data_IF_654972509866
#
_entry.id   IF_654972509866
#
_cell.length_a   1.000
_cell.length_b   1.000
_cell.length_c   1.000
_cell.angle_alpha   90.00
_cell.angle_beta   90.00
_cell.angle_gamma   90.00
#
_symmetry.space_group_name_H-M   'P 1'
#
loop_
_entity.id
_entity.type
_entity.pdbx_description
1 polymer ?
#
# COMPACT_ATOMS: atom_id res chain seq x y z
N UNK A 1 -4.04 -13.57 -0.03
CA UNK A 1 -3.82 -12.40 -0.05
C UNK A 1 -3.69 -12.07 -1.48
N UNK A 2 -1.46 -11.84 -1.12
CA UNK A 2 -0.90 -11.73 -2.55
C UNK A 2 -1.06 -12.78 -4.00
N UNK A 3 -0.60 -13.40 -3.54
CA UNK A 3 -0.85 -15.22 -4.10
C UNK A 3 -2.25 -15.23 -4.86
N UNK A 4 -3.69 -14.83 -4.13
CA UNK A 4 -4.65 -14.67 -4.82
C UNK A 4 -5.33 -13.76 -6.30
N UNK A 5 -4.44 -12.64 -5.74
CA UNK A 5 -4.84 -10.87 -6.53
C UNK A 5 -3.67 -10.51 -7.15
N UNK A 6 -2.38 -10.93 -7.00
CA UNK A 6 -1.55 -10.85 -7.63
C UNK A 6 0.06 -11.71 -7.66
N UNK A 7 -0.43 -12.58 -8.41
CA UNK A 7 0.35 -14.12 -8.14
C UNK A 7 1.65 -13.72 -9.33
N UNK A 8 1.49 -12.90 -10.35
CA UNK A 8 2.64 -12.61 -11.57
C UNK A 8 3.41 -11.54 -10.45
N UNK A 9 2.90 -10.65 -10.11
CA UNK A 9 3.73 -9.52 -9.39
C UNK A 9 4.46 -10.45 -7.87
N UNK A 10 4.28 -11.33 -7.76
CA UNK A 10 4.60 -12.14 -6.46
C UNK A 10 5.73 -13.10 -6.80
N UNK A 11 5.35 -13.55 -8.02
CA UNK A 11 6.75 -15.05 -8.96
C UNK A 11 7.70 -13.79 -8.86
N UNK A 12 7.54 -12.20 -9.48
CA UNK A 12 8.20 -11.54 -9.88
C UNK A 12 9.38 -10.61 -8.80
N UNK A 13 8.60 -10.57 -8.07
CA UNK A 13 9.29 -9.56 -6.61
C UNK A 13 9.17 -10.28 -5.49
N UNK A 14 8.56 -11.43 -5.11
CA UNK A 14 8.64 -12.10 -3.76
C UNK A 14 7.70 -11.60 -2.81
N UNK A 15 7.41 -11.93 -1.69
CA UNK A 15 6.61 -11.73 -0.93
C UNK A 15 7.30 -10.43 0.15
N UNK A 16 8.40 -10.50 -0.04
CA UNK A 16 9.01 -9.16 1.37
C UNK A 16 9.11 -8.05 0.63
N UNK A 17 9.05 -8.01 -0.52
CA UNK A 17 8.97 -6.50 -1.50
C UNK A 17 7.47 -6.10 -1.63
N UNK A 18 6.54 -6.99 -1.65
CA UNK A 18 5.12 -6.71 -1.91
C UNK A 18 4.49 -6.93 -0.01
N UNK A 19 5.45 -6.96 0.80
CA UNK A 19 4.37 -6.99 2.28
C UNK A 19 3.92 -5.92 2.82
N UNK A 20 4.04 -4.59 2.59
CA UNK A 20 3.52 -3.34 3.22
C UNK A 20 3.36 -2.84 2.09
N UNK A 21 2.21 -1.82 2.05
CA UNK A 21 2.22 -0.93 0.85
C UNK A 21 3.04 0.19 0.53
N UNK A 22 3.68 0.33 1.88
CA UNK A 22 5.29 1.36 1.46
C UNK A 22 5.59 0.48 0.46
N UNK A 23 5.78 -1.12 0.85
CA UNK A 23 7.05 -1.17 -0.09
C UNK A 23 6.43 -2.06 -1.49
N UNK A 24 5.06 -2.07 -1.64
CA UNK A 24 4.79 -1.78 -2.94
C UNK A 24 4.38 -0.44 -3.67
N UNK A 25 4.51 0.78 -2.98
CA UNK A 25 4.92 1.81 -3.75
C UNK A 25 6.45 2.93 -4.07
N UNK A 26 7.48 1.65 -2.97
CA UNK A 26 8.50 1.71 -3.82
C UNK A 26 8.71 0.85 -4.66
N UNK A 27 8.01 -0.21 -4.81
CA UNK A 27 8.44 -0.86 -5.96
C UNK A 27 7.79 0.13 -7.25
N UNK A 28 6.46 0.20 -6.97
CA UNK A 28 5.51 1.18 -8.41
C UNK A 28 6.80 2.27 -8.79
N UNK A 29 7.20 2.90 -8.11
CA UNK A 29 7.89 4.15 -8.29
C UNK A 29 9.55 3.45 -9.05
N UNK A 30 10.45 2.18 -8.55
CA UNK A 30 10.91 1.47 -9.27
C UNK A 30 10.52 1.13 -10.64
N UNK A 31 9.56 1.01 -11.04
CA UNK A 31 9.22 1.08 -12.61
C UNK A 31 8.66 -0.93 -12.39
N UNK A 32 8.55 -1.41 -10.99
CA UNK A 32 8.47 -2.66 -10.70
C UNK A 32 6.95 -3.37 -10.71
N UNK A 33 6.35 -2.09 -10.31
CA UNK A 33 4.85 -2.50 -10.01
C UNK A 33 3.78 -1.72 -11.16
N UNK A 34 2.60 -2.21 -11.56
CA UNK A 34 1.92 -1.74 -12.36
C UNK A 34 1.04 -0.71 -11.74
N UNK A 35 0.36 0.21 -11.88
CA UNK A 35 -0.74 1.16 -10.92
C UNK A 35 -1.64 0.31 -10.89
N UNK A 36 -2.14 -0.20 -11.60
CA UNK A 36 -3.34 -1.38 -11.51
C UNK A 36 -2.92 -2.60 -10.40
N UNK A 37 -1.60 -3.20 -10.35
CA UNK A 37 -1.21 -3.74 -9.79
C UNK A 37 -0.76 -3.29 -8.09
N UNK A 38 -0.68 -2.58 -7.88
CA UNK A 38 -0.36 -1.15 -6.81
C UNK A 38 -1.98 -1.31 -6.28
N UNK A 39 -2.90 -0.96 -7.04
CA UNK A 39 -4.35 -0.64 -6.53
C UNK A 39 -4.81 -2.33 -6.28
N UNK A 40 -4.76 -3.03 -6.90
CA UNK A 40 -4.67 -4.44 -6.95
C UNK A 40 -4.45 -5.09 -4.87
N UNK A 41 -3.22 -4.66 -5.28
CA UNK A 41 -2.41 -5.00 -4.10
C UNK A 41 -2.88 -4.06 -2.55
N UNK A 42 -2.97 -3.27 -2.44
CA UNK A 42 -3.48 -2.02 -1.74
C UNK A 42 -4.85 -2.42 -1.36
N UNK A 43 -5.96 -2.33 -1.90
CA UNK A 43 -7.26 -3.39 -1.65
C UNK A 43 -7.47 -4.50 -0.89
N UNK A 44 -6.32 -4.87 -1.05
CA UNK A 44 -6.30 -6.55 -0.22
C UNK A 44 -5.55 -6.33 0.89
N UNK A 45 -4.52 -5.09 1.36
CA UNK A 45 -3.72 -5.22 2.12
C UNK A 45 -4.48 -5.13 3.65
N UNK A 46 -3.73 -6.09 4.05
CA UNK A 46 -5.22 -6.38 5.62
C UNK A 46 -3.92 -5.55 7.03
N UNK A 47 -2.65 -5.69 6.71
CA UNK A 47 -1.85 -4.63 7.62
C UNK A 47 -0.98 -5.59 8.21
N UNK A 48 0.05 -5.46 8.92
CA UNK A 48 1.46 -6.29 9.56
C UNK A 48 0.50 -6.13 10.77
N UNK A 49 -0.27 -6.89 11.61
CA UNK A 49 -0.65 -6.81 12.92
C UNK A 49 -0.59 -5.28 13.41
N UNK A 50 -0.52 -4.23 12.83
CA UNK A 50 -0.29 -2.90 13.62
C UNK A 50 -2.14 -2.89 13.59
N UNK A 51 -2.47 -2.38 14.55
CA UNK A 51 -3.86 -1.99 14.70
C UNK A 51 -4.22 -0.71 13.30
N UNK A 52 -5.35 -1.45 12.58
CA UNK A 52 -6.18 -0.36 11.23
C UNK A 52 -5.52 1.12 12.13
N UNK A 53 -4.59 2.32 11.37
CA UNK A 53 -4.82 3.57 11.65
C UNK A 53 -6.01 3.89 10.99
N UNK A 54 -7.22 4.69 11.66
CA UNK A 54 -7.74 5.68 10.47
C UNK A 54 -7.38 6.55 9.60
N UNK A 55 -7.94 6.33 8.87
CA UNK A 55 -7.35 7.28 7.60
C UNK A 55 -7.18 8.71 7.58
N UNK A 56 -6.12 9.83 7.52
CA UNK A 56 -6.46 11.12 8.00
C UNK A 56 -5.71 10.78 9.36
N UNK A 57 -5.57 10.09 10.41
CA UNK A 57 -5.46 10.19 11.76
C UNK A 57 -3.63 9.30 11.67
N UNK A 58 -2.91 10.62 12.05
CA UNK A 58 -1.39 9.86 12.64
C UNK A 58 -1.31 8.96 13.90
N UNK A 59 -0.93 7.29 13.83
CA UNK A 59 -0.58 6.55 14.80
C UNK A 59 0.30 7.39 15.37
N UNK A 60 0.20 7.03 16.92
CA UNK A 60 1.13 7.43 17.91
C UNK A 60 1.40 6.16 18.51
N UNK A 61 2.66 5.29 18.77
CA UNK A 61 4.24 6.21 17.98
C UNK A 61 4.10 5.64 16.48
N UNK A 62 4.04 6.51 15.46
CA UNK A 62 3.94 6.13 13.70
C UNK A 62 4.80 4.75 13.88
N UNK A 63 3.98 4.24 13.28
CA UNK A 63 4.75 2.76 12.88
C UNK A 63 5.99 2.86 11.69
N UNK A 64 6.97 2.09 11.49
CA UNK A 64 7.74 2.50 10.38
C UNK A 64 7.39 1.74 9.46
N UNK A 65 6.41 0.72 8.87
CA UNK A 65 5.46 0.24 8.01
C UNK A 65 4.65 -0.31 8.41
N UNK A 66 3.66 -1.02 7.39
CA UNK A 66 3.07 -1.83 7.58
C UNK A 66 1.61 -1.61 8.20
N UNK A 67 1.27 0.21 8.41
CA UNK A 67 -0.36 0.45 8.43
C UNK A 67 -0.44 1.09 7.28
N UNK A 68 -1.57 0.77 6.76
CA UNK A 68 -1.64 1.07 5.22
C UNK A 68 -2.50 2.39 5.64
N UNK A 69 -3.04 3.33 6.45
CA UNK A 69 -3.33 4.22 6.20
C UNK A 69 -1.94 5.63 6.69
N UNK A 70 -1.05 5.08 7.24
CA UNK A 70 0.33 5.92 7.02
C UNK A 70 1.16 5.69 6.50
N UNK A 71 1.02 3.92 5.47
CA UNK A 71 1.89 4.39 4.79
C UNK A 71 1.36 4.96 3.36
N UNK A 72 0.63 4.84 3.26
CA UNK A 72 -0.45 5.66 2.02
C UNK A 72 -0.11 7.60 2.42
N UNK A 73 -0.15 7.78 3.61
CA UNK A 73 -0.15 9.46 3.88
C UNK A 73 1.22 9.95 3.89
N UNK A 74 2.16 9.07 4.27
CA UNK A 74 3.34 9.19 4.47
C UNK A 74 3.84 9.47 2.63
N UNK A 75 3.43 8.60 1.83
CA UNK A 75 3.66 8.36 -0.09
C UNK A 75 3.22 9.64 -0.02
N UNK A 76 1.71 10.25 -0.19
CA UNK A 76 1.26 11.26 -0.59
C UNK A 76 2.06 12.65 -0.02
N UNK A 77 2.57 13.01 1.53
CA UNK A 77 3.49 13.77 2.11
C UNK A 77 4.52 14.01 1.86
N UNK A 78 5.46 12.87 1.18
CA UNK A 78 6.69 13.09 0.45
C UNK A 78 6.65 12.70 -1.06
N UNK A 79 5.43 12.97 -1.72
CA UNK A 79 5.24 12.69 -3.17
C UNK A 79 5.76 12.23 -4.12
N UNK A 80 5.76 10.68 -3.48
CA UNK A 80 5.94 9.33 -4.14
C UNK A 80 5.18 9.14 -4.82
N UNK A 81 3.92 9.42 -5.00
CA UNK A 81 2.58 9.15 -5.62
C UNK A 81 1.96 10.19 -6.05
N UNK A 82 1.80 10.72 -7.00
CA UNK A 82 0.67 11.85 -7.33
C UNK A 82 -0.66 12.01 -6.51
N UNK A 83 -1.54 13.11 -6.90
CA UNK A 83 -2.80 13.01 -5.99
C UNK A 83 -4.34 12.18 -6.33
N UNK A 84 -3.86 11.96 -8.10
CA UNK A 84 -4.88 10.57 -8.56
C UNK A 84 -4.26 9.66 -7.97
N UNK A 85 -3.21 8.75 -7.79
CA UNK A 85 -3.00 7.70 -7.15
C UNK A 85 -3.13 7.48 -5.89
N UNK A 86 -2.96 8.76 -5.57
CA UNK A 86 -3.12 9.04 -4.19
C UNK A 86 -4.91 8.68 -3.38
N UNK A 87 -5.35 9.73 -4.35
CA UNK A 87 -7.10 9.38 -4.66
C UNK A 87 -7.25 7.64 -4.61
N UNK A 88 -6.70 7.66 -5.55
CA UNK A 88 -7.27 6.01 -5.94
C UNK A 88 -6.88 5.02 -4.96
N UNK A 89 -6.20 5.13 -4.37
CA UNK A 89 -5.53 4.39 -3.58
C UNK A 89 -6.07 4.23 -2.27
N UNK A 90 -6.98 5.58 -1.70
CA UNK A 90 -7.59 5.82 -0.63
C UNK A 90 -9.25 5.39 -0.68
N UNK A 91 -9.35 5.29 -2.04
CA UNK A 91 -10.62 5.09 -2.60
C UNK A 91 -10.57 3.00 -2.23
N UNK A 92 -9.72 2.59 -3.23
CA UNK A 92 -9.62 0.98 -3.20
C UNK A 92 -9.56 0.49 -1.58
N UNK A 93 -8.68 0.71 -0.88
CA UNK A 93 -8.64 1.06 0.40
C UNK A 93 -9.89 1.12 1.37
N UNK A 94 -10.79 1.85 1.17
CA UNK A 94 -12.26 2.25 1.92
C UNK A 94 -13.08 1.28 1.77
N UNK A 95 -13.34 0.96 0.87
CA UNK A 95 -14.19 0.07 0.27
C UNK A 95 -14.50 -1.62 0.85
N UNK A 96 -13.82 -1.93 2.31
CA UNK A 96 -14.16 -3.08 2.75
C UNK A 96 -14.47 -2.69 4.80
N UNK A 97 -15.65 -2.12 4.66
CA UNK A 97 -16.41 -2.42 5.47
C UNK A 97 -17.34 -3.56 6.16
#
# INVERSE_FOLDING_TARGET
MIRTYAPAALERLGLERLLTVKRMIEEYRAGNLGRDELVTLAAHYDGLTVPRTPLGEDPEPSPPEGSRGWDLYVAGFHQLIDDELYDELLEAMSDKT
#
